data_IF_303021795607
#
_entry.id   IF_303021795607
#
_cell.length_a   1.000
_cell.length_b   1.000
_cell.length_c   1.000
_cell.angle_alpha   90.00
_cell.angle_beta   90.00
_cell.angle_gamma   90.00
#
_symmetry.space_group_name_H-M   'P 1'
#
loop_
_entity.id
_entity.type
_entity.pdbx_description
1 polymer ?
#
# COMPACT_ATOMS: atom_id res chain seq x y z
N UNK A 1 -17.38 10.15 -14.69
CA UNK A 1 -17.26 10.86 -13.82
C UNK A 1 -17.54 10.04 -12.72
N UNK A 2 -16.60 8.85 -11.97
CA UNK A 2 -17.50 7.91 -11.48
C UNK A 2 -17.17 8.64 -9.71
N UNK A 3 -18.01 8.73 -9.14
CA UNK A 3 -18.13 9.29 -7.74
C UNK A 3 -17.12 8.09 -6.64
N UNK A 4 -16.27 8.06 -6.72
CA UNK A 4 -15.35 6.87 -5.91
C UNK A 4 -16.10 6.72 -4.61
N UNK A 5 -17.05 7.11 -3.96
CA UNK A 5 -17.72 7.31 -2.74
C UNK A 5 -18.15 6.43 -2.11
N UNK A 6 -18.98 5.65 -2.64
CA UNK A 6 -19.60 4.43 -3.04
C UNK A 6 -19.53 2.34 -2.70
N UNK A 7 -18.31 2.35 -3.63
CA UNK A 7 -17.57 1.60 -3.89
C UNK A 7 -18.08 0.69 -2.18
N UNK A 8 -18.50 -0.92 -2.28
CA UNK A 8 -18.41 -1.44 -0.98
C UNK A 8 -17.04 -1.94 -0.83
N UNK A 9 -16.18 -1.44 -0.33
CA UNK A 9 -14.56 -1.21 -0.08
C UNK A 9 -14.13 -2.35 0.79
N UNK A 10 -14.99 -3.11 1.18
CA UNK A 10 -14.51 -4.64 1.94
C UNK A 10 -14.91 -5.55 1.06
N UNK A 11 -15.81 -5.61 0.37
CA UNK A 11 -16.15 -6.97 -0.69
C UNK A 11 -15.54 -6.91 -1.69
N UNK A 12 -15.39 -5.80 -2.42
CA UNK A 12 -14.61 -5.60 -3.74
C UNK A 12 -13.23 -6.01 -3.50
N UNK A 13 -12.75 -6.40 -2.35
CA UNK A 13 -11.11 -6.32 -2.21
C UNK A 13 -10.90 -7.50 -2.48
N UNK A 14 -10.81 -7.98 -3.70
CA UNK A 14 -9.29 -8.35 -4.52
C UNK A 14 -8.04 -7.75 -4.97
N UNK A 15 -7.88 -7.47 -3.08
CA UNK A 15 -6.67 -6.35 -2.57
C UNK A 15 -6.27 -4.95 -3.65
N UNK A 16 -5.92 -4.47 -3.64
CA UNK A 16 -5.36 -3.32 -3.90
C UNK A 16 -3.58 -3.96 -3.71
N UNK A 17 -3.41 -4.50 -3.02
CA UNK A 17 -2.35 -5.13 -2.52
C UNK A 17 -2.14 -6.12 -4.19
N UNK A 18 -3.15 -7.08 -4.43
CA UNK A 18 -2.99 -8.12 -5.39
C UNK A 18 -3.32 -7.45 -6.71
N UNK A 19 -3.79 -6.58 -6.70
CA UNK A 19 -3.62 -5.65 -7.74
C UNK A 19 -2.33 -5.42 -8.30
N UNK A 20 -1.47 -4.41 -7.28
CA UNK A 20 -0.12 -4.13 -7.62
C UNK A 20 0.78 -5.37 -7.45
N UNK A 21 0.36 -6.80 -7.20
CA UNK A 21 1.43 -7.77 -7.11
C UNK A 21 1.18 -7.74 -8.96
N UNK A 22 0.11 -7.84 -9.70
CA UNK A 22 -0.60 -8.28 -10.49
C UNK A 22 0.30 -7.36 -11.85
N UNK A 23 0.26 -5.87 -11.28
CA UNK A 23 1.31 -4.68 -11.78
C UNK A 23 2.73 -5.26 -11.68
N UNK A 24 2.77 -5.75 -10.58
CA UNK A 24 4.26 -5.91 -10.46
C UNK A 24 5.01 -7.34 -11.29
N UNK A 25 4.31 -7.97 -11.15
CA UNK A 25 4.30 -9.26 -12.28
C UNK A 25 4.01 -8.78 -13.51
N UNK A 26 3.30 -8.09 -14.16
CA UNK A 26 3.33 -7.38 -15.28
C UNK A 26 4.55 -6.79 -15.77
N UNK A 27 5.13 -5.65 -14.90
CA UNK A 27 6.55 -5.12 -15.06
C UNK A 27 7.49 -5.95 -15.12
N UNK A 28 7.65 -6.71 -14.17
CA UNK A 28 8.83 -7.77 -14.34
C UNK A 28 8.61 -8.43 -15.85
N UNK A 29 7.43 -8.64 -16.19
CA UNK A 29 7.16 -9.13 -17.76
C UNK A 29 7.54 -8.72 -18.25
N UNK A 30 7.71 -7.37 -18.57
CA UNK A 30 7.90 -6.05 -19.73
C UNK A 30 9.18 -5.65 -19.41
N UNK A 31 9.95 -5.67 -18.16
CA UNK A 31 11.65 -5.53 -18.19
C UNK A 31 12.30 -6.39 -18.69
N UNK A 32 12.03 -7.34 -18.91
CA UNK A 32 12.54 -8.62 -19.91
C UNK A 32 13.13 -8.07 -20.90
N UNK A 33 12.33 -7.44 -21.50
CA UNK A 33 12.21 -7.42 -23.34
C UNK A 33 13.02 -5.75 -23.01
N UNK A 34 12.89 -4.52 -22.18
CA UNK A 34 13.41 -3.26 -22.82
C UNK A 34 14.05 -2.48 -21.11
N UNK A 35 15.42 -2.30 -21.67
CA UNK A 35 16.00 -1.68 -20.40
C UNK A 35 16.14 -0.06 -21.08
N UNK A 36 16.66 1.23 -20.45
CA UNK A 36 17.26 1.46 -19.39
C UNK A 36 16.98 2.61 -18.85
N UNK A 37 16.88 3.20 -17.61
CA UNK A 37 16.79 4.52 -17.24
C UNK A 37 15.54 4.93 -16.60
N UNK A 38 14.20 4.96 -17.13
CA UNK A 38 12.86 5.42 -16.94
C UNK A 38 12.67 4.07 -16.05
N UNK A 39 13.07 3.27 -15.64
CA UNK A 39 12.29 2.08 -14.46
C UNK A 39 12.36 2.28 -12.94
N UNK A 40 13.83 2.70 -12.85
CA UNK A 40 14.35 3.02 -11.44
C UNK A 40 13.71 4.03 -10.75
N UNK A 41 12.64 4.58 -11.11
CA UNK A 41 11.87 5.58 -10.41
C UNK A 41 10.66 5.09 -10.32
N UNK A 42 10.01 4.19 -11.19
CA UNK A 42 8.97 3.87 -10.96
C UNK A 42 8.68 2.74 -10.04
N UNK A 43 9.52 1.57 -10.08
CA UNK A 43 9.83 0.57 -8.97
C UNK A 43 10.08 1.34 -7.60
N UNK A 44 10.86 1.99 -7.62
CA UNK A 44 10.72 3.14 -5.90
C UNK A 44 9.91 3.55 -5.43
N UNK A 45 8.98 4.13 -6.39
CA UNK A 45 7.99 4.53 -6.03
C UNK A 45 6.49 3.45 -5.65
N UNK A 46 6.54 2.25 -6.66
CA UNK A 46 5.52 1.37 -6.22
C UNK A 46 5.99 0.68 -5.46
N UNK A 47 7.86 0.37 -4.83
CA UNK A 47 8.31 -0.22 -3.68
C UNK A 47 7.30 0.33 -2.52
N UNK A 48 7.25 1.60 -2.28
CA UNK A 48 7.31 2.58 -0.98
C UNK A 48 6.14 2.67 -1.55
N UNK A 49 5.04 2.67 -2.35
CA UNK A 49 3.51 2.64 -2.11
C UNK A 49 2.75 0.72 -1.36
N UNK A 50 3.83 -0.15 -2.26
CA UNK A 50 3.36 -1.34 -1.58
C UNK A 50 3.37 -1.57 -0.24
N UNK A 51 4.71 -0.79 0.42
CA UNK A 51 5.10 -0.86 1.88
C UNK A 51 3.80 -0.10 2.39
N UNK A 52 3.58 1.23 2.41
CA UNK A 52 2.67 1.78 2.81
C UNK A 52 1.26 1.74 2.92
N UNK A 53 1.05 1.21 2.03
CA UNK A 53 -0.29 0.04 1.46
C UNK A 53 -0.17 -1.35 2.89
N UNK A 54 0.84 -2.32 2.87
CA UNK A 54 0.88 -2.91 3.90
C UNK A 54 0.61 -2.48 5.21
N UNK A 55 1.06 -1.14 5.88
CA UNK A 55 0.84 -0.73 7.11
C UNK A 55 -0.41 -0.21 7.36
N UNK A 56 -0.69 0.54 6.23
CA UNK A 56 -1.94 1.12 6.37
C UNK A 56 -2.94 -0.32 6.41
N UNK A 57 -3.40 -1.11 5.78
CA UNK A 57 -3.75 -2.80 6.07
C UNK A 57 -3.78 -2.63 7.54
N UNK A 58 -2.61 -3.08 7.87
CA UNK A 58 -1.91 -3.13 9.13
C UNK A 58 -2.87 -2.62 10.26
N UNK A 59 -2.56 -1.38 10.30
CA UNK A 59 -3.20 -0.61 10.85
C UNK A 59 -4.80 -0.68 10.92
N UNK A 60 -5.66 -1.02 10.12
CA UNK A 60 -6.68 -1.46 10.12
C UNK A 60 -7.28 -2.59 10.60
N UNK A 61 -6.28 -3.75 10.34
CA UNK A 61 -6.35 -4.44 11.12
C UNK A 61 -6.37 -4.50 12.74
N UNK A 62 -5.58 -3.61 13.16
CA UNK A 62 -5.31 -3.47 14.76
C UNK A 62 -6.63 -2.94 15.42
N UNK A 63 -7.37 -2.08 14.23
CA UNK A 63 -8.76 -1.20 15.01
C UNK A 63 -9.90 -2.24 14.82
N UNK A 64 -9.54 -3.24 14.20
CA UNK A 64 -10.89 -4.57 14.53
C UNK A 64 -11.75 -4.70 13.13
N UNK A 65 -10.81 -3.87 12.18
CA UNK A 65 -11.64 -3.56 10.75
C UNK A 65 -11.31 -5.36 9.79
N UNK A 66 -12.18 -5.94 10.07
CA UNK A 66 -11.81 -7.39 8.85
C UNK A 66 -13.41 -7.60 7.49
N UNK A 67 -12.60 -8.28 6.85
CA UNK A 67 -13.84 -8.45 5.90
C UNK A 67 -15.06 -9.17 5.99
N UNK A 68 -15.37 -10.27 6.92
CA UNK A 68 -16.42 -10.09 7.94
C UNK A 68 -16.92 -8.99 8.66
N UNK A 69 -16.96 -7.86 8.71
CA UNK A 69 -17.82 -7.00 8.87
C UNK A 69 -18.31 -6.03 8.11
N UNK A 70 -19.72 -6.32 8.02
CA UNK A 70 -20.41 -5.55 7.81
C UNK A 70 -21.77 -4.58 8.57
N UNK A 71 -22.20 -3.81 7.32
CA UNK A 71 -22.96 -2.59 8.36
C UNK A 71 -24.78 -3.62 9.12
N UNK A 72 -24.63 -5.04 9.28
CA UNK A 72 -25.17 -5.70 9.85
C UNK A 72 -24.70 -6.27 11.34
N UNK A 73 -23.43 -6.20 11.51
CA UNK A 73 -22.31 -6.32 12.30
C UNK A 73 -20.98 -5.63 12.49
N UNK A 74 -21.73 -4.57 13.15
CA UNK A 74 -20.65 -3.48 13.24
C UNK A 74 -20.22 -3.69 14.73
N UNK A 75 -20.84 -4.46 15.50
CA UNK A 75 -19.76 -4.55 16.81
C UNK A 75 -19.05 -5.90 16.97
N UNK A 76 -19.03 -6.35 15.62
CA UNK A 76 -17.52 -7.46 15.48
C UNK A 76 -16.19 -7.14 15.95
N UNK A 77 -16.01 -5.23 15.52
CA UNK A 77 -14.82 -4.55 15.53
C UNK A 77 -14.04 -4.35 16.80
N UNK A 78 -15.21 -4.81 17.84
CA UNK A 78 -14.53 -4.75 18.94
C UNK A 78 -13.78 -5.88 19.64
N UNK A 79 -14.50 -7.18 19.13
CA UNK A 79 -13.74 -8.13 19.22
C UNK A 79 -12.45 -8.22 18.85
N UNK A 80 -12.22 -7.51 17.64
CA UNK A 80 -10.78 -7.73 16.69
C UNK A 80 -9.89 -6.92 17.15
N UNK A 81 -10.70 -5.66 17.67
CA UNK A 81 -9.95 -4.54 18.10
C UNK A 81 -9.08 -5.24 19.11
N UNK A 82 -7.21 -4.71 19.02
CA UNK A 82 -6.30 -5.21 19.47
C UNK A 82 -6.23 -6.44 20.24
N UNK A 83 -6.47 -7.61 19.08
CA UNK A 83 -6.38 -8.66 18.98
C UNK A 83 -4.59 -9.06 19.62
N UNK A 84 -4.39 -9.91 20.18
CA UNK A 84 -2.86 -10.65 20.59
C UNK A 84 -2.74 -11.14 19.59
N UNK A 85 -2.76 -11.73 18.39
CA UNK A 85 -2.28 -11.79 17.25
C UNK A 85 -3.21 -12.12 16.06
N UNK A 86 -2.69 -10.10 15.64
CA UNK A 86 -3.99 -10.10 14.44
C UNK A 86 -3.35 -10.84 13.00
N UNK A 87 -3.81 -11.49 12.06
CA UNK A 87 -3.07 -11.73 11.01
C UNK A 87 -2.68 -10.54 10.22
N UNK A 88 -1.48 -10.12 10.32
CA UNK A 88 -1.09 -8.92 9.90
C UNK A 88 -0.37 -9.26 8.79
N UNK A 89 -0.48 -8.55 7.63
CA UNK A 89 -0.34 -8.45 6.20
C UNK A 89 1.82 -8.30 6.63
N UNK A 90 1.94 -9.03 5.41
CA UNK A 90 3.61 -8.55 5.39
C UNK A 90 4.05 -8.05 3.80
N UNK A 91 4.82 -7.05 3.66
CA UNK A 91 5.54 -6.69 1.96
C UNK A 91 5.85 -7.71 1.43
N UNK A 92 5.96 -7.61 0.30
CA UNK A 92 6.80 -8.57 -0.52
C UNK A 92 8.40 -8.73 -0.36
N UNK A 93 9.16 -9.70 -0.33
CA UNK A 93 10.52 -9.31 -0.09
C UNK A 93 11.42 -8.78 -1.24
N UNK A 94 10.55 -8.57 -2.12
CA UNK A 94 11.53 -7.29 -3.75
C UNK A 94 11.16 -5.98 -3.40
N UNK A 95 10.26 -5.62 -2.39
CA UNK A 95 10.00 -4.39 -2.19
C UNK A 95 11.57 -3.82 -1.00
N UNK A 96 12.05 -4.87 -0.38
CA UNK A 96 13.07 -4.36 0.36
C UNK A 96 14.66 -4.80 -0.29
N UNK A 97 14.42 -5.12 -1.38
CA UNK A 97 15.41 -5.17 -2.25
C UNK A 97 15.52 -3.67 -3.18
N UNK A 98 14.78 -2.69 -3.42
CA UNK A 98 14.81 -1.74 -3.96
C UNK A 98 15.15 -0.79 -3.31
N UNK A 99 16.69 0.01 -3.76
CA UNK A 99 17.31 0.81 -2.84
C UNK A 99 16.67 1.71 -3.03
N UNK A 100 17.47 3.55 -2.43
CA UNK A 100 16.91 4.76 -2.45
C UNK A 100 17.38 5.16 -3.75
N UNK A 101 16.61 6.33 -4.30
CA UNK A 101 16.69 7.10 -5.38
C UNK A 101 18.02 8.14 -5.02
N UNK A 102 19.08 8.43 -5.98
CA UNK A 102 20.43 9.07 -5.91
C UNK A 102 19.89 10.52 -5.65
N UNK A 103 18.53 10.84 -6.27
CA UNK A 103 18.14 12.30 -5.99
C UNK A 103 16.62 12.43 -4.95
N UNK A 104 16.60 13.60 -4.27
CA UNK A 104 15.94 13.43 -3.45
C UNK A 104 14.23 13.92 -4.36
N UNK A 105 13.47 13.22 -4.26
CA UNK A 105 12.11 13.16 -4.71
C UNK A 105 11.02 13.53 -4.03
N UNK A 106 10.74 15.18 -4.54
CA UNK A 106 9.32 15.31 -3.57
C UNK A 106 8.31 15.20 -4.48
N UNK A 107 7.39 14.70 -3.70
CA UNK A 107 5.92 14.79 -4.70
C UNK A 107 4.93 15.58 -3.94
N UNK A 108 5.39 16.22 -2.28
CA UNK A 108 4.44 16.60 -1.64
C UNK A 108 5.10 17.57 -0.53
N UNK A 109 5.15 18.86 -0.69
CA UNK A 109 6.46 19.69 -0.22
C UNK A 109 5.68 20.23 1.02
N UNK A 110 4.20 20.01 1.59
CA UNK A 110 4.07 20.47 2.94
C UNK A 110 3.55 18.95 4.00
N UNK A 111 4.13 17.86 3.44
CA UNK A 111 3.71 16.33 4.33
C UNK A 111 4.99 16.00 5.19
N UNK A 112 5.02 15.34 6.21
CA UNK A 112 5.85 14.50 7.06
C UNK A 112 6.12 13.51 6.00
N UNK A 113 7.43 13.28 5.88
CA UNK A 113 7.78 12.38 5.70
C UNK A 113 7.41 10.81 6.12
N UNK A 114 6.74 9.56 4.92
CA UNK A 114 6.08 8.45 5.55
C UNK A 114 7.60 7.40 5.28
N UNK A 115 7.55 6.49 6.34
CA UNK A 115 8.93 6.00 6.28
C UNK A 115 9.13 5.12 5.25
N UNK A 116 7.96 4.23 4.48
CA UNK A 116 8.14 3.69 3.45
C UNK A 116 8.68 4.72 2.55
N UNK A 117 8.49 6.00 2.00
CA UNK A 117 8.92 6.38 0.86
C UNK A 117 10.35 7.32 1.50
N UNK A 118 10.17 7.97 2.72
CA UNK A 118 11.51 8.16 2.90
C UNK A 118 12.38 7.55 2.76
N UNK A 119 12.60 6.05 3.06
CA UNK A 119 13.62 4.83 3.00
C UNK A 119 14.25 5.02 1.60
N UNK A 120 13.49 5.77 0.48
CA UNK A 120 14.00 5.87 -1.00
C UNK A 120 14.43 6.86 -1.27
N UNK A 121 14.33 7.78 -0.24
CA UNK A 121 14.66 9.46 -0.70
C UNK A 121 13.54 10.13 -1.13
N UNK A 122 12.28 9.50 -1.04
CA UNK A 122 11.18 10.03 -1.14
C UNK A 122 10.43 10.69 -0.50
N UNK A 123 9.86 11.96 -0.75
CA UNK A 123 8.58 12.80 0.32
C UNK A 123 7.16 12.30 -0.23
N UNK A 124 6.56 11.78 0.34
CA UNK A 124 5.34 11.87 -0.47
C UNK A 124 4.27 11.76 0.81
N UNK A 125 2.80 12.40 0.36
CA UNK A 125 1.65 12.30 1.51
C UNK A 125 0.64 11.07 0.70
N UNK A 126 0.84 10.28 1.67
CA UNK A 126 -0.29 8.98 1.49
C UNK A 126 -1.51 9.09 2.57
N UNK A 127 -1.51 9.96 2.94
CA UNK A 127 -2.79 9.67 4.21
C UNK A 127 -4.30 9.22 3.21
N UNK A 128 -3.89 9.27 2.26
CA UNK A 128 -5.51 8.83 1.25
C UNK A 128 -5.55 7.64 1.31
N UNK A 129 -4.09 6.62 1.32
CA UNK A 129 -3.83 5.35 1.60
C UNK A 129 -4.71 4.53 2.72
N UNK A 130 -4.80 5.12 3.74
CA UNK A 130 -5.18 5.17 5.00
C UNK A 130 -6.40 5.08 5.20
N UNK A 131 -7.20 5.78 4.37
CA UNK A 131 -8.55 5.45 3.93
C UNK A 131 -9.38 4.82 2.88
N UNK A 132 -8.51 4.07 2.12
CA UNK A 132 -9.03 2.72 1.48
C UNK A 132 -9.48 1.43 1.95
#
# INVERSE_FOLDING_TARGET
MITLRYTWLFHARDTPLRALYRLYDKHIGISRTCQTLKTLTELEIIASLVEDLVDSFNYKIKLGLRREITFEKPWLIKNFKNEADPPLESAPIWTSRVGPLAEHLELSPKCKAIPAFARRNIKANTNQLRNI
#
